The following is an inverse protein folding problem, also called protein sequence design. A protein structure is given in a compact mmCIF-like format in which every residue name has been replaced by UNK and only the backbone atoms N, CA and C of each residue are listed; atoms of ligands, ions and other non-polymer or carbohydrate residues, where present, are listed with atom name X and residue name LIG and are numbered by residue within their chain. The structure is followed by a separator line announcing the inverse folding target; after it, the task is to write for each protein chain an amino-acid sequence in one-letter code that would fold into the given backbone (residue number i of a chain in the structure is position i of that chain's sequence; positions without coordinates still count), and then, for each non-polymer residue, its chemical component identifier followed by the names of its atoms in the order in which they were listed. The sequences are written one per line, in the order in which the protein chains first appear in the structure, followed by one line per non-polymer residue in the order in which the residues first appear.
data_IF_404006211075
#
_entry.id   IF_404006211075
#
_cell.length_a   1.000
_cell.length_b   1.000
_cell.length_c   1.000
_cell.angle_alpha   90.00
_cell.angle_beta   90.00
_cell.angle_gamma   90.00
#
_symmetry.space_group_name_H-M   'P 1'
#
loop_
_entity.id
_entity.type
_entity.pdbx_description
1 polymer ?
#
# COMPACT_ATOMS: atom_id res chain seq x y z
N UNK A 1 12.04 -11.87 3.41
CA UNK A 1 11.57 -10.48 3.48
C UNK A 1 11.02 -9.99 2.04
N UNK A 2 10.01 -9.36 2.18
CA UNK A 2 9.28 -9.10 0.68
C UNK A 2 9.23 -7.86 0.40
N UNK A 3 8.95 -7.45 -1.00
CA UNK A 3 9.52 -6.13 -1.25
C UNK A 3 7.68 -5.76 -1.49
N UNK A 4 7.20 -4.37 -0.90
CA UNK A 4 6.37 -3.62 -1.20
C UNK A 4 6.47 -2.55 -2.12
N UNK A 5 5.71 -2.28 -3.35
CA UNK A 5 5.05 -1.37 -4.31
C UNK A 5 4.29 -0.50 -3.61
N UNK A 6 4.20 0.71 -3.84
CA UNK A 6 3.24 1.38 -3.55
C UNK A 6 3.19 2.53 -4.22
N UNK A 7 1.81 3.55 -4.41
CA UNK A 7 1.90 5.02 -5.29
C UNK A 7 2.27 5.80 -4.00
N UNK A 8 3.32 6.65 -4.23
CA UNK A 8 4.21 7.51 -3.40
C UNK A 8 2.81 9.14 -3.24
N UNK A 9 2.08 8.79 -4.45
CA UNK A 9 0.95 9.68 -4.62
C UNK A 9 -0.32 9.66 -3.91
N UNK A 10 -0.70 8.72 -3.59
CA UNK A 10 -1.49 8.03 -2.94
C UNK A 10 -1.48 8.48 -1.69
N UNK A 11 -3.03 9.04 -0.80
CA UNK A 11 -2.55 9.42 0.99
C UNK A 11 -2.98 7.87 1.50
N UNK A 12 -3.62 7.11 0.54
CA UNK A 12 -3.86 5.86 1.52
C UNK A 12 -2.71 4.88 1.71
N UNK A 13 -1.56 4.91 0.40
CA UNK A 13 -0.87 4.00 -0.06
C UNK A 13 0.23 4.13 1.04
N UNK A 14 0.49 5.88 1.15
CA UNK A 14 1.32 5.98 1.95
C UNK A 14 1.02 6.32 3.53
N UNK A 15 -0.02 6.23 4.28
CA UNK A 15 -0.35 5.96 5.32
C UNK A 15 0.06 4.44 5.82
N UNK A 16 -0.60 3.22 5.27
CA UNK A 16 -0.24 1.74 4.80
C UNK A 16 1.09 1.66 5.11
N UNK A 17 2.26 1.88 4.14
CA UNK A 17 3.31 2.27 3.92
C UNK A 17 4.05 2.27 5.25
N UNK A 18 3.78 3.61 5.90
CA UNK A 18 3.78 3.63 7.10
C UNK A 18 3.91 2.89 8.32
N UNK A 19 2.35 2.83 8.57
CA UNK A 19 2.05 1.52 9.79
C UNK A 19 2.77 0.40 9.55
N UNK A 20 2.59 -0.36 8.36
CA UNK A 20 3.48 -1.84 7.69
C UNK A 20 5.28 -1.45 8.17
N UNK A 21 5.83 -0.80 8.08
CA UNK A 21 7.20 -0.66 8.10
C UNK A 21 7.90 -1.69 9.39
N UNK A 22 8.29 -2.74 9.17
CA UNK A 22 8.88 -3.97 9.67
C UNK A 22 10.69 -4.13 8.50
N UNK A 23 10.97 -4.77 9.54
CA UNK A 23 12.36 -5.59 9.20
C UNK A 23 12.80 -6.65 7.90
N UNK A 24 11.31 -7.10 7.85
CA UNK A 24 10.83 -7.98 6.92
C UNK A 24 10.03 -6.98 5.84
N UNK A 25 10.10 -6.05 5.19
CA UNK A 25 9.38 -5.65 4.47
C UNK A 25 10.07 -4.08 3.90
N UNK A 26 10.85 -4.69 2.39
CA UNK A 26 11.28 -3.38 1.75
C UNK A 26 9.67 -2.54 1.21
N UNK A 27 10.02 -1.42 1.22
CA UNK A 27 8.73 -0.57 0.62
C UNK A 27 9.67 0.65 -0.58
N UNK A 28 9.19 0.04 -1.44
CA UNK A 28 9.71 0.77 -2.89
C UNK A 28 8.77 1.68 -3.39
N UNK A 29 8.58 2.54 -3.83
CA UNK A 29 8.25 3.45 -4.48
C UNK A 29 7.66 3.01 -6.14
N UNK A 30 6.38 2.75 -6.90
CA UNK A 30 6.23 2.36 -7.88
C UNK A 30 7.44 3.02 -9.15
N UNK A 31 7.59 4.45 -9.09
CA UNK A 31 8.55 5.58 -10.27
C UNK A 31 9.94 4.18 -10.01
N UNK A 32 10.44 3.96 -8.85
CA UNK A 32 11.43 3.27 -8.87
C UNK A 32 11.68 1.54 -9.05
N UNK A 33 10.89 1.30 -8.82
CA UNK A 33 10.22 -0.07 -8.71
C UNK A 33 9.56 -0.81 -10.06
N UNK A 34 9.28 -0.13 -11.50
CA UNK A 34 8.58 -0.21 -12.20
C UNK A 34 9.54 -1.33 -13.50
N UNK A 35 10.41 -1.14 -13.22
CA UNK A 35 10.99 -2.39 -14.54
C UNK A 35 10.95 -3.62 -14.09
N UNK A 36 11.52 -4.10 -12.56
CA UNK A 36 10.86 -4.79 -11.77
C UNK A 36 9.75 -6.05 -11.99
N UNK A 37 8.60 -4.71 -11.65
CA UNK A 37 7.09 -5.24 -11.51
C UNK A 37 6.76 -5.30 -13.49
N UNK A 38 6.98 -4.86 -14.44
CA UNK A 38 7.07 -4.83 -15.68
C UNK A 38 7.77 -6.57 -16.18
N UNK A 39 8.83 -6.86 -15.18
CA UNK A 39 9.68 -8.04 -15.40
C UNK A 39 8.60 -9.23 -14.96
N UNK A 40 7.78 -8.95 -14.23
CA UNK A 40 6.66 -9.91 -13.58
C UNK A 40 5.43 -9.78 -14.14
N UNK A 41 5.24 -9.08 -15.22
CA UNK A 41 4.07 -8.57 -16.44
C UNK A 41 2.88 -7.89 -15.27
N UNK A 42 3.47 -7.05 -14.39
CA UNK A 42 2.39 -6.11 -14.07
C UNK A 42 2.95 -4.64 -14.73
N UNK A 43 2.09 -4.14 -15.30
CA UNK A 43 2.24 -2.83 -16.02
C UNK A 43 1.35 -1.58 -14.83
N UNK A 44 2.04 -0.44 -15.48
CA UNK A 44 2.39 0.78 -14.52
C UNK A 44 1.06 0.80 -14.11
N UNK A 45 -0.29 0.84 -14.92
CA UNK A 45 -1.76 1.29 -14.37
C UNK A 45 -2.24 0.42 -13.19
N UNK A 46 -1.91 -1.26 -13.71
CA UNK A 46 -2.03 -2.01 -12.48
C UNK A 46 -1.59 -1.99 -11.43
N UNK A 47 -0.43 -1.19 -11.10
CA UNK A 47 0.82 -1.42 -10.30
C UNK A 47 0.41 -0.31 -9.09
N UNK A 48 -0.51 0.99 -9.97
CA UNK A 48 -1.04 1.97 -9.64
C UNK A 48 -2.59 2.30 -9.47
N UNK A 49 -2.76 1.06 -9.59
CA UNK A 49 -4.83 0.68 -9.34
C UNK A 49 -4.36 -0.54 -7.82
N UNK A 50 -3.79 -1.64 -8.02
CA UNK A 50 -3.68 -2.42 -7.14
C UNK A 50 -2.05 -2.49 -6.17
N UNK A 51 -2.37 -2.88 -5.01
CA UNK A 51 -1.17 -3.10 -4.07
C UNK A 51 -0.39 -4.34 -4.80
N UNK A 52 0.82 -4.00 -4.78
CA UNK A 52 1.79 -5.19 -5.29
C UNK A 52 2.93 -5.43 -4.60
N UNK A 53 3.09 -6.64 -4.45
CA UNK A 53 3.73 -7.73 -3.42
C UNK A 53 4.62 -8.23 -3.71
N UNK A 54 6.27 -8.16 -3.81
CA UNK A 54 7.21 -9.66 -4.54
C UNK A 54 7.20 -10.14 -2.95
N UNK A 55 7.20 -11.71 -2.99
CA UNK A 55 7.10 -12.47 -1.97
C UNK A 55 8.79 -12.55 -1.90
N UNK A 56 9.30 -13.65 -1.16
CA UNK A 56 10.77 -14.03 -0.99
C UNK A 56 10.96 -15.35 -1.92
N UNK A 57 10.23 -15.98 -2.64
CA UNK A 57 10.17 -16.79 -3.74
C UNK A 57 10.47 -16.03 -4.88
N UNK A 58 10.11 -14.91 -5.34
CA UNK A 58 10.28 -14.24 -6.48
C UNK A 58 8.84 -14.30 -7.09
N UNK A 59 7.90 -14.56 -6.36
CA UNK A 59 6.15 -14.67 -6.83
C UNK A 59 5.60 -13.03 -6.75
N UNK A 60 4.98 -12.50 -7.43
CA UNK A 60 4.38 -11.01 -7.43
C UNK A 60 3.05 -11.49 -7.81
N UNK A 61 2.67 -10.97 -6.18
CA UNK A 61 1.42 -10.56 -5.56
C UNK A 61 0.78 -9.17 -5.89
N UNK A 62 -0.68 -9.73 -6.20
CA UNK A 62 -1.57 -7.97 -6.49
C UNK A 62 -2.59 -8.54 -5.50
N UNK A 63 -3.00 -6.90 -5.51
CA UNK A 63 -4.41 -6.95 -4.57
C UNK A 63 -4.89 -7.35 -3.37
N UNK A 64 -5.78 -8.03 -3.32
CA UNK A 64 -6.08 -8.51 -1.89
C UNK A 64 -5.11 -9.65 -1.50
N UNK A 65 -4.55 -10.16 -2.46
CA UNK A 65 -3.20 -11.68 -2.14
C UNK A 65 -2.04 -10.51 -1.87
N UNK A 66 -1.54 -9.98 -2.05
CA UNK A 66 -0.82 -8.68 -1.09
C UNK A 66 -0.41 -8.33 -0.62
N UNK A 67 -2.26 -7.14 -0.08
CA UNK A 67 -2.55 -6.57 1.09
C UNK A 67 -2.49 -7.94 2.33
N UNK A 68 -3.08 -9.33 2.15
CA UNK A 68 -2.63 -10.34 3.07
C UNK A 68 -1.19 -10.91 3.59
N UNK A 69 -1.02 -10.90 2.40
CA UNK A 69 1.09 -11.07 2.66
C UNK A 69 1.40 -10.32 3.08
N UNK A 70 1.37 -9.09 2.93
CA UNK A 70 1.83 -7.57 3.55
C UNK A 70 1.82 -7.77 5.31
N UNK A 71 0.26 -7.69 5.21
CA UNK A 71 -0.14 -7.76 7.28
C UNK A 71 -0.29 -8.82 7.63
N UNK A 72 0.41 -10.19 7.12
CA UNK A 72 0.92 -11.30 7.72
C UNK A 72 2.03 -10.84 8.02
N UNK A 73 3.17 -10.57 7.37
CA UNK A 73 4.54 -10.35 7.21
C UNK A 73 4.97 -9.34 8.01
N UNK A 74 3.61 -8.37 7.98
CA UNK A 74 3.94 -7.08 9.57
C UNK A 74 3.61 -7.49 10.86
N UNK A 75 2.43 -8.82 11.05
CA UNK A 75 2.21 -9.19 12.50
C UNK A 75 1.40 -8.07 12.60
N UNK A 76 0.72 -7.84 11.78
CA UNK A 76 -0.86 -6.57 12.47
C UNK A 76 -1.76 -7.45 13.13
N UNK A 77 -2.60 -6.76 13.80
CA UNK A 77 -3.73 -6.70 14.20
C UNK A 77 -5.12 -7.07 13.11
N UNK A 78 -4.76 -6.44 12.08
CA UNK A 78 -5.63 -6.84 10.81
C UNK A 78 -5.43 -8.38 9.97
N UNK A 79 -4.30 -9.15 10.18
CA UNK A 79 -3.99 -10.63 10.16
C UNK A 79 -5.22 -11.05 10.23
N UNK A 80 -5.65 -11.17 11.00
CA UNK A 80 -6.42 -12.21 11.95
C UNK A 80 -7.67 -12.04 11.02
N UNK A 81 -8.06 -10.62 10.89
CA UNK A 81 -9.39 -10.28 10.57
C UNK A 81 -9.28 -11.06 8.58
N UNK A 82 -8.34 -10.50 8.12
CA UNK A 82 -8.52 -10.99 6.79
C UNK A 82 -8.56 -12.57 6.13
N UNK A 83 -8.13 -13.22 7.42
CA UNK A 83 -8.04 -14.83 7.29
C UNK A 83 -9.51 -14.77 7.99
N UNK A 84 -10.41 -14.44 8.41
CA UNK A 84 -11.81 -15.10 8.58
C UNK A 84 -12.19 -15.80 7.24
N UNK A 85 -13.00 -16.79 7.60
CA UNK A 85 -13.18 -18.09 6.46
C UNK A 85 -14.62 -16.97 5.51
N UNK A 86 -14.98 -16.50 6.61
CA UNK A 86 -16.18 -15.44 5.83
C UNK A 86 -15.58 -14.13 5.52
N UNK A 87 -14.50 -13.41 5.62
CA UNK A 87 -13.95 -12.16 5.08
C UNK A 87 -13.64 -12.54 3.82
N UNK A 88 -12.94 -13.47 3.84
CA UNK A 88 -11.68 -13.54 2.43
C UNK A 88 -12.51 -13.86 1.58
N UNK A 89 -13.59 -14.49 1.13
CA UNK A 89 -14.27 -14.31 0.10
C UNK A 89 -14.63 -12.73 -0.13
N UNK A 90 -15.44 -12.52 0.80
CA UNK A 90 -15.39 -10.68 0.84
C UNK A 90 -15.06 -9.96 0.33
N UNK A 91 -13.86 -9.94 0.88
CA UNK A 91 -12.80 -9.07 0.50
C UNK A 91 -12.15 -8.80 -0.83
N UNK A 92 -12.24 -10.45 -1.35
CA UNK A 92 -11.84 -10.39 -2.86
C UNK A 92 -12.89 -9.35 -3.77
N UNK A 93 -13.99 -9.94 -3.79
CA UNK A 93 -14.86 -8.66 -4.08
C UNK A 93 -15.24 -7.50 -3.62
N UNK A 94 -14.98 -6.91 -2.60
CA UNK A 94 -14.86 -5.28 -2.45
C UNK A 94 -13.55 -5.12 -2.53
N UNK A 95 -12.11 -5.44 -2.56
CA UNK A 95 -11.32 -4.75 -2.49
C UNK A 95 -10.70 -3.87 -4.25
N UNK A 96 -11.31 -4.79 -5.37
CA UNK A 96 -11.40 -4.31 -6.38
C UNK A 96 -12.00 -3.08 -6.60
N UNK A 97 -13.26 -3.06 -6.09
CA UNK A 97 -14.09 -2.25 -6.55
C UNK A 97 -13.81 -1.17 -5.51
N UNK A 98 -13.14 -1.69 -4.36
CA UNK A 98 -12.48 -0.39 -3.49
C UNK A 98 -11.70 0.17 -4.41
N UNK A 99 -10.37 -0.32 -4.54
CA UNK A 99 -9.23 0.17 -5.24
C UNK A 99 -9.69 0.67 -6.55
N UNK A 100 -10.74 0.63 -7.28
CA UNK A 100 -10.75 1.42 -8.94
C UNK A 100 -11.90 2.98 -8.19
N UNK A 101 -12.14 2.60 -7.40
CA UNK A 101 -12.96 3.43 -7.01
C UNK A 101 -12.61 4.60 -5.17
N UNK A 102 -11.33 4.44 -5.67
CA UNK A 102 -10.89 4.94 -4.46
C UNK A 102 -10.29 6.32 -4.27
N UNK A 103 -10.44 7.18 -5.46
CA UNK A 103 -10.20 8.27 -5.82
C UNK A 103 -11.63 9.04 -6.09
N UNK A 104 -12.60 8.28 -5.91
CA UNK A 104 -13.51 9.22 -5.88
C UNK A 104 -14.53 8.83 -4.44
N UNK A 105 -13.67 8.68 -3.28
CA UNK A 105 -14.02 8.36 -2.09
C UNK A 105 -13.43 9.94 -1.71
N UNK A 106 -13.96 10.65 -0.71
CA UNK A 106 -14.01 11.83 -0.69
C UNK A 106 -12.72 11.70 0.60
N UNK A 107 -11.88 12.59 0.48
CA UNK A 107 -10.33 12.56 1.31
C UNK A 107 -11.04 12.69 2.93
N UNK A 108 -12.32 13.40 3.15
CA UNK A 108 -12.82 13.36 4.96
C UNK A 108 -12.89 12.17 5.23
N UNK A 109 -14.02 11.22 4.47
CA UNK A 109 -14.48 9.95 4.79
C UNK A 109 -12.89 9.06 4.68
N UNK A 110 -11.88 9.02 4.17
CA UNK A 110 -10.95 7.91 4.40
C UNK A 110 -9.86 8.45 5.48
N UNK A 111 -9.67 10.01 5.93
CA UNK A 111 -9.07 10.44 7.37
C UNK A 111 -10.22 9.93 8.30
N UNK A 112 -11.42 10.03 8.29
CA UNK A 112 -12.09 9.60 9.25
C UNK A 112 -12.21 8.08 9.65
N UNK A 113 -12.07 6.85 8.71
CA UNK A 113 -11.82 6.09 8.52
C UNK A 113 -10.80 5.06 9.17
N UNK A 114 -9.56 5.75 8.77
CA UNK A 114 -8.54 5.27 8.86
C UNK A 114 -7.11 6.17 9.75
N UNK A 115 -7.77 7.10 10.60
CA UNK A 115 -7.59 7.86 11.69
C UNK A 115 -6.58 8.75 11.16
N UNK A 116 -6.06 9.99 12.18
CA UNK A 116 -5.30 10.85 11.55
C UNK A 116 -4.12 11.17 10.80
N UNK A 117 -4.49 10.81 9.37
CA UNK A 117 -3.26 11.47 7.97
C UNK A 117 -2.65 12.52 9.07
N UNK A 118 -3.46 13.81 9.51
CA UNK A 118 -2.53 14.95 10.14
C UNK A 118 -1.25 14.79 10.76
N UNK A 119 -0.91 13.84 11.80
CA UNK A 119 0.28 13.10 12.16
C UNK A 119 1.57 13.18 11.05
N UNK A 120 0.65 12.14 9.48
CA UNK A 120 1.95 12.38 8.81
C UNK A 120 2.34 13.74 7.77
N UNK A 121 0.93 14.35 7.78
CA UNK A 121 0.85 15.45 7.01
C UNK A 121 2.28 16.66 7.50
N UNK A 122 2.01 16.27 8.83
CA UNK A 122 3.52 17.44 9.48
C UNK A 122 4.20 17.21 9.43
N UNK A 123 5.23 15.67 9.50
CA UNK A 123 5.99 15.43 9.09
C UNK A 123 6.87 15.60 7.69
N UNK A 124 5.32 15.81 6.90
CA UNK A 124 5.71 15.90 5.30
C UNK A 124 6.01 17.71 5.21
N UNK A 125 5.34 17.87 5.81
CA UNK A 125 5.21 19.70 5.66
C UNK A 125 7.00 20.03 6.07
N UNK A 126 7.27 19.59 7.54
CA UNK A 126 8.81 19.72 7.52
C UNK A 126 9.80 18.71 6.75
N UNK A 127 9.70 17.58 6.27
CA UNK A 127 10.10 17.12 5.25
C UNK A 127 10.70 17.94 3.21
N UNK A 128 9.38 18.60 3.74
CA UNK A 128 9.44 19.38 2.07
C UNK A 128 10.02 20.38 1.86
N UNK A 129 9.66 21.22 3.27
CA UNK A 129 10.25 22.23 3.60
C UNK A 129 12.20 22.02 3.88
N UNK A 130 12.46 21.34 4.28
CA UNK A 130 14.10 20.54 4.31
C UNK A 130 14.48 20.57 2.61
N UNK A 131 13.72 19.91 2.02
CA UNK A 131 14.35 19.82 0.88
C UNK A 131 13.84 20.88 -0.34
N UNK A 132 13.40 22.42 0.41
CA UNK A 132 13.38 22.99 -0.41
C UNK A 132 14.08 24.48 -0.51
N UNK A 133 15.28 24.31 0.47
CA UNK A 133 16.37 24.96 0.97
C UNK A 133 17.52 24.83 1.07
N UNK A 134 18.01 23.80 -0.03
CA UNK A 134 19.23 23.40 -0.74
C UNK A 134 19.49 23.77 -1.96
N UNK A 135 18.47 24.45 -2.72
CA UNK A 135 19.35 25.12 -3.87
C UNK A 135 19.35 26.61 -3.89
#
# INVERSE_FOLDING_TARGET
MIKMYYDDTCPICRTEAYHIKSDDIHITPIKYGLAELQKHGIDELTAMTYLCVLDDNNVMHKGIKAVRLLHQTADTKFNKLLHLPIIKPLSAIIYPLFAKYRYKIPKWLIIKLFGNIQKSMNAIMVFVNYHQKSD
#
